data_IF_929131353587
#
_entry.id   IF_929131353587
#
_cell.length_a   1.000
_cell.length_b   1.000
_cell.length_c   1.000
_cell.angle_alpha   90.00
_cell.angle_beta   90.00
_cell.angle_gamma   90.00
#
_symmetry.space_group_name_H-M   'P 1'
#
loop_
_entity.id
_entity.type
_entity.pdbx_description
1 polymer ?
#
# COMPACT_ATOMS: atom_id res chain seq x y z
N UNK A 1 22.17 7.61 18.93
CA UNK A 1 21.00 8.12 17.51
C UNK A 1 20.05 7.60 17.47
N UNK A 2 19.22 8.67 17.39
CA UNK A 2 17.56 8.76 17.75
C UNK A 2 16.71 8.76 16.47
N UNK A 3 16.97 7.10 16.01
CA UNK A 3 16.15 6.82 14.49
C UNK A 3 14.63 7.49 14.66
N UNK A 4 14.62 8.88 13.93
CA UNK A 4 13.47 9.92 13.84
C UNK A 4 12.40 8.98 12.48
N UNK A 5 11.11 9.35 13.38
CA UNK A 5 9.99 8.63 11.90
C UNK A 5 9.97 9.54 10.67
N UNK A 6 10.25 9.32 9.31
CA UNK A 6 10.45 9.96 8.41
C UNK A 6 9.08 11.19 8.05
N UNK A 7 9.54 12.17 7.82
CA UNK A 7 8.97 13.49 8.17
C UNK A 7 7.68 13.69 7.46
N UNK A 8 7.74 12.57 6.39
CA UNK A 8 6.87 12.87 5.10
C UNK A 8 5.58 12.08 5.39
N UNK A 9 6.13 11.08 6.80
CA UNK A 9 4.86 9.75 7.38
C UNK A 9 4.59 10.42 8.52
N UNK A 10 4.99 10.79 8.97
CA UNK A 10 4.67 11.38 10.26
C UNK A 10 3.85 10.77 11.78
N UNK A 11 4.18 10.77 12.33
CA UNK A 11 4.05 9.83 13.76
C UNK A 11 2.48 9.71 13.90
N UNK A 12 2.19 9.35 14.59
CA UNK A 12 0.61 8.18 14.61
C UNK A 12 -0.87 8.34 13.74
N UNK A 13 0.22 8.25 12.55
CA UNK A 13 -0.92 7.88 11.09
C UNK A 13 -1.10 6.75 10.60
N UNK A 14 -0.80 5.49 11.28
CA UNK A 14 -1.28 4.49 10.67
C UNK A 14 -1.34 3.53 12.20
N UNK A 15 -2.93 3.12 11.27
CA UNK A 15 -3.69 1.48 11.80
C UNK A 15 -3.32 0.56 11.97
N UNK A 16 -2.23 0.09 10.56
CA UNK A 16 -0.93 -0.59 10.22
C UNK A 16 -0.25 -0.58 9.62
N UNK A 17 0.77 -1.56 10.28
CA UNK A 17 2.31 -1.20 9.40
C UNK A 17 2.52 -2.77 9.39
N UNK A 18 2.60 -3.11 8.09
CA UNK A 18 3.31 -4.58 7.64
C UNK A 18 4.89 -4.32 7.18
N UNK A 19 5.93 -5.38 7.46
CA UNK A 19 7.09 -5.37 7.06
C UNK A 19 7.54 -6.87 6.81
N UNK A 20 8.16 -6.78 5.76
CA UNK A 20 9.19 -8.48 5.07
C UNK A 20 10.59 -7.96 4.92
N UNK A 21 10.85 -7.81 5.93
CA UNK A 21 12.36 -6.81 6.41
C UNK A 21 13.61 -8.07 5.99
N UNK A 22 14.49 -7.30 4.88
CA UNK A 22 16.14 -8.65 5.04
C UNK A 22 15.92 -9.75 6.16
N UNK A 23 16.46 -10.42 6.14
CA UNK A 23 16.60 -12.09 7.20
C UNK A 23 17.95 -11.17 7.82
N UNK A 24 18.85 -11.42 7.24
CA UNK A 24 19.90 -11.76 7.69
C UNK A 24 21.18 -10.46 8.16
N UNK A 25 21.77 -10.66 9.16
CA UNK A 25 23.06 -9.67 9.36
C UNK A 25 24.27 -10.06 8.77
N UNK A 26 24.71 -8.70 8.27
CA UNK A 26 25.68 -8.58 7.31
C UNK A 26 27.32 -9.04 8.42
N UNK A 27 27.35 -10.59 7.83
CA UNK A 27 29.04 -10.94 8.10
C UNK A 27 30.22 -10.08 8.50
N UNK A 28 30.62 -10.24 9.37
CA UNK A 28 31.89 -8.78 9.39
C UNK A 28 33.54 -9.46 7.86
N UNK A 29 33.80 -8.63 7.58
CA UNK A 29 34.32 -8.89 6.03
C UNK A 29 33.54 -9.86 4.90
N UNK A 30 32.45 -9.75 5.10
CA UNK A 30 31.98 -10.81 3.46
C UNK A 30 32.03 -10.12 2.41
N UNK A 31 32.35 -10.54 1.12
CA UNK A 31 31.62 -10.14 0.14
C UNK A 31 30.39 -10.44 -0.39
N UNK A 32 30.28 -8.68 -0.26
CA UNK A 32 28.61 -8.73 -0.86
C UNK A 32 28.33 -9.14 -2.18
N UNK A 33 27.00 -9.90 -1.90
CA UNK A 33 27.09 -10.01 -3.82
C UNK A 33 27.10 -9.06 -4.86
N UNK A 34 27.71 -8.93 -6.07
CA UNK A 34 27.58 -8.12 -6.77
C UNK A 34 26.58 -7.61 -7.19
N UNK A 35 25.34 -8.30 -7.22
CA UNK A 35 23.82 -7.52 -7.21
C UNK A 35 23.40 -6.75 -6.40
N UNK A 36 24.21 -5.55 -5.93
CA UNK A 36 23.41 -4.85 -4.41
C UNK A 36 22.18 -4.82 -4.30
N UNK A 37 21.23 -5.31 -5.30
CA UNK A 37 19.81 -4.86 -5.18
C UNK A 37 18.80 -6.26 -4.02
N UNK A 38 19.69 -7.16 -4.64
CA UNK A 38 19.79 -8.52 -4.26
C UNK A 38 20.29 -8.79 -2.60
N UNK A 39 21.12 -7.85 -2.47
CA UNK A 39 21.96 -7.88 -1.17
C UNK A 39 21.09 -7.00 0.12
N UNK A 40 20.80 -5.83 -0.39
CA UNK A 40 20.04 -5.07 0.40
C UNK A 40 18.65 -6.08 0.52
N UNK A 41 18.08 -6.62 0.20
CA UNK A 41 16.64 -7.07 -0.09
C UNK A 41 16.67 -8.14 0.84
N UNK A 42 17.96 -8.93 1.14
CA UNK A 42 18.52 -10.08 2.20
C UNK A 42 19.12 -9.58 3.16
N UNK A 43 19.51 -9.04 2.89
CA UNK A 43 20.53 -8.27 4.15
C UNK A 43 20.60 -6.93 5.19
N UNK A 44 20.31 -6.83 5.84
CA UNK A 44 20.61 -5.43 6.92
C UNK A 44 21.88 -4.55 7.14
N UNK A 45 21.93 -4.09 5.50
CA UNK A 45 22.54 -3.21 5.01
C UNK A 45 22.16 -1.96 4.84
N UNK A 46 21.14 -1.33 4.79
CA UNK A 46 20.79 0.07 4.87
C UNK A 46 20.04 0.57 6.30
N UNK A 47 19.41 -1.12 6.29
CA UNK A 47 18.64 -0.82 7.69
C UNK A 47 18.42 -2.05 8.56
N UNK A 48 18.37 -2.13 9.67
CA UNK A 48 18.72 -3.81 10.85
C UNK A 48 17.33 -3.62 11.11
N UNK A 49 17.11 -4.63 12.13
CA UNK A 49 15.69 -5.28 12.83
C UNK A 49 14.93 -4.54 13.56
N UNK A 50 16.34 -3.74 14.31
CA UNK A 50 15.78 -2.55 15.62
C UNK A 50 15.55 -1.32 14.72
N UNK A 51 15.75 -1.22 13.54
CA UNK A 51 15.29 0.52 13.24
C UNK A 51 14.28 0.05 12.54
N UNK A 52 14.05 -0.74 11.98
CA UNK A 52 12.42 -1.31 11.38
C UNK A 52 10.94 -1.20 12.64
N UNK A 53 11.77 -1.75 13.55
CA UNK A 53 10.71 -1.60 14.88
C UNK A 53 10.67 -0.40 15.83
N UNK A 54 11.68 0.56 16.01
CA UNK A 54 11.27 2.03 16.54
C UNK A 54 10.59 2.70 15.27
N UNK A 55 11.01 2.49 14.44
CA UNK A 55 10.31 3.77 13.04
C UNK A 55 8.79 3.04 13.16
N UNK A 56 8.87 1.55 13.12
CA UNK A 56 7.27 1.02 13.28
C UNK A 56 5.97 1.79 14.13
N UNK A 57 6.58 1.25 15.26
CA UNK A 57 6.51 2.14 16.64
C UNK A 57 5.82 3.50 16.88
N UNK A 58 6.66 4.50 15.96
CA UNK A 58 6.41 5.61 15.92
C UNK A 58 5.20 5.79 14.76
N UNK A 59 4.86 5.43 13.79
CA UNK A 59 3.89 5.53 12.81
C UNK A 59 2.67 5.08 13.16
N UNK A 60 2.50 4.36 14.29
CA UNK A 60 1.39 3.41 14.53
C UNK A 60 0.86 4.43 15.30
N UNK A 61 -0.39 3.98 15.36
CA UNK A 61 -1.63 5.06 16.29
C UNK A 61 -1.83 3.98 17.69
N UNK A 62 -1.91 4.73 18.70
CA UNK A 62 -2.72 3.71 19.78
C UNK A 62 -3.20 2.61 19.11
N UNK A 63 -2.80 1.08 19.69
CA UNK A 63 -3.59 0.02 19.62
C UNK A 63 -3.45 -0.43 17.99
N UNK A 64 -2.85 0.79 17.49
CA UNK A 64 -2.46 0.30 15.53
C UNK A 64 -1.39 -0.88 16.02
N UNK A 65 -1.72 -2.04 14.62
CA UNK A 65 -1.04 -3.28 14.42
C UNK A 65 0.54 -3.17 13.65
N UNK A 66 1.03 -3.92 14.12
CA UNK A 66 2.38 -3.91 13.76
C UNK A 66 2.02 -5.88 12.99
N UNK A 67 2.61 -5.98 11.90
CA UNK A 67 2.83 -7.11 11.58
C UNK A 67 4.51 -7.63 10.82
N UNK A 68 5.40 -8.37 11.25
CA UNK A 68 6.59 -8.50 10.58
C UNK A 68 6.50 -9.77 10.13
N UNK A 69 7.12 -10.22 9.07
CA UNK A 69 7.84 -11.60 8.62
C UNK A 69 8.64 -11.66 8.84
N UNK A 70 9.16 -12.69 9.58
CA UNK A 70 10.82 -13.42 9.85
C UNK A 70 11.24 -14.26 10.28
N UNK A 71 12.39 -14.95 10.26
CA UNK A 71 13.32 -16.00 10.68
C UNK A 71 12.89 -16.40 12.32
N UNK A 72 12.64 -17.53 12.71
CA UNK A 72 12.53 -17.66 13.69
C UNK A 72 13.58 -17.52 14.92
N UNK A 73 14.87 -17.84 14.47
CA UNK A 73 16.16 -17.59 15.37
C UNK A 73 16.29 -16.18 15.34
N UNK A 74 15.35 -15.50 14.89
CA UNK A 74 15.12 -13.67 14.96
C UNK A 74 14.22 -13.26 16.44
N UNK A 75 13.61 -14.49 16.85
CA UNK A 75 12.01 -13.95 17.48
C UNK A 75 12.37 -12.98 18.18
N UNK A 76 13.80 -13.75 19.17
CA UNK A 76 13.91 -13.35 20.51
C UNK A 76 14.57 -11.93 20.92
N UNK A 77 14.90 -11.35 19.39
CA UNK A 77 15.43 -9.77 19.29
C UNK A 77 13.91 -8.89 19.12
N UNK A 78 12.98 -9.73 17.95
CA UNK A 78 11.77 -9.12 17.78
C UNK A 78 11.20 -8.51 18.99
N UNK A 79 10.88 -9.84 19.85
CA UNK A 79 10.08 -9.47 20.99
C UNK A 79 10.79 -8.22 22.23
N UNK A 80 11.93 -8.64 22.22
CA UNK A 80 13.06 -7.29 23.12
C UNK A 80 12.31 -6.08 22.35
N UNK A 81 13.22 -5.80 20.71
CA UNK A 81 12.50 -4.81 20.51
C UNK A 81 11.28 -4.23 20.54
N UNK A 82 9.90 -5.02 19.67
CA UNK A 82 8.60 -4.19 20.66
C UNK A 82 8.33 -3.98 21.68
N UNK A 83 8.88 -4.93 22.74
CA UNK A 83 8.82 -4.57 24.28
C UNK A 83 9.36 -3.23 24.59
N UNK A 84 10.69 -3.09 24.01
CA UNK A 84 11.35 -1.77 24.18
C UNK A 84 10.62 -0.67 23.78
N UNK A 85 10.02 -0.73 22.55
CA UNK A 85 9.44 0.26 22.26
C UNK A 85 7.49 0.21 22.16
N UNK A 86 7.53 -0.26 23.19
CA UNK A 86 5.85 -0.27 23.80
C UNK A 86 4.83 -0.80 22.98
N UNK A 87 5.40 -2.04 22.45
CA UNK A 87 4.43 -2.93 21.56
C UNK A 87 4.28 -4.33 22.22
N UNK A 88 3.12 -4.55 22.77
CA UNK A 88 2.77 -5.98 22.70
C UNK A 88 2.77 -6.38 21.92
N UNK A 89 3.54 -7.88 21.70
CA UNK A 89 3.38 -9.34 20.72
C UNK A 89 2.01 -9.57 21.22
N UNK A 90 1.29 -10.14 20.57
CA UNK A 90 -0.02 -10.80 20.51
C UNK A 90 -0.02 -12.02 19.66
N UNK A 91 0.27 -12.24 18.95
CA UNK A 91 0.51 -13.70 17.60
C UNK A 91 1.60 -13.41 17.25
N UNK A 92 2.47 -15.22 17.13
CA UNK A 92 3.44 -15.49 16.70
C UNK A 92 2.58 -17.01 15.55
N UNK A 93 2.22 -16.53 14.61
CA UNK A 93 1.96 -17.68 13.55
C UNK A 93 3.29 -18.08 12.69
N UNK A 94 3.93 -19.59 13.03
CA UNK A 94 5.30 -20.19 12.84
C UNK A 94 4.55 -20.40 11.52
N UNK A 95 5.46 -20.50 10.25
CA UNK A 95 5.54 -21.94 9.03
C UNK A 95 5.94 -22.81 8.98
N UNK A 96 6.34 -23.84 8.35
CA UNK A 96 7.43 -24.96 8.46
C UNK A 96 7.25 -25.61 6.86
N UNK A 97 8.16 -25.90 6.37
CA UNK A 97 7.89 -25.91 4.54
C UNK A 97 7.42 -27.25 4.41
N UNK A 98 7.48 -28.29 5.31
CA UNK A 98 6.53 -29.40 5.20
C UNK A 98 6.25 -30.39 6.33
N UNK A 99 5.80 -31.26 6.55
CA UNK A 99 5.63 -31.87 7.73
C UNK A 99 6.67 -32.24 7.98
N UNK A 100 6.59 -32.21 9.70
CA UNK A 100 7.97 -33.19 10.17
C UNK A 100 9.20 -32.22 10.01
N UNK A 101 9.13 -30.35 9.30
CA UNK A 101 10.15 -30.13 9.20
C UNK A 101 10.01 -28.72 10.29
N UNK A 102 11.16 -28.47 10.64
CA UNK A 102 11.28 -27.32 11.50
C UNK A 102 10.91 -26.28 10.81
N UNK A 103 9.98 -25.18 11.38
CA UNK A 103 9.80 -23.81 11.09
C UNK A 103 10.73 -22.74 10.39
N UNK A 104 10.63 -22.68 9.24
CA UNK A 104 11.64 -21.72 8.88
C UNK A 104 11.10 -20.16 8.79
N UNK A 105 10.14 -19.92 8.87
CA UNK A 105 9.29 -18.63 8.72
C UNK A 105 8.18 -18.25 10.04
N UNK A 106 8.05 -17.20 10.59
CA UNK A 106 7.57 -16.68 11.54
C UNK A 106 6.75 -15.64 10.91
N UNK A 107 5.29 -14.99 11.14
CA UNK A 107 4.40 -13.95 11.38
C UNK A 107 3.87 -13.39 13.07
N UNK A 108 4.19 -12.23 13.06
CA UNK A 108 4.71 -12.10 14.40
C UNK A 108 3.41 -10.44 14.25
N UNK A 109 1.91 -10.29 15.41
CA UNK A 109 1.73 -9.47 15.27
C UNK A 109 1.95 -9.13 16.92
N UNK A 110 2.38 -7.40 16.82
CA UNK A 110 2.41 -6.40 18.03
C UNK A 110 1.43 -5.59 17.70
N UNK A 111 1.16 -5.18 18.85
CA UNK A 111 0.26 -3.87 19.42
C UNK A 111 0.86 -2.71 19.93
N UNK A 112 0.68 -1.66 19.55
CA UNK A 112 0.89 -0.53 19.58
C UNK A 112 0.40 -0.09 20.89
N UNK A 113 1.22 0.26 22.46
CA UNK A 113 1.04 1.09 23.47
C UNK A 113 -0.30 -0.23 23.97
N UNK A 114 -0.33 -2.14 23.87
CA UNK A 114 -0.80 -2.70 23.92
C UNK A 114 0.06 -3.59 25.70
N UNK A 115 -0.62 -4.09 26.46
CA UNK A 115 -0.65 -4.53 27.50
C UNK A 115 0.34 -5.67 26.65
N UNK A 116 1.37 -6.43 27.99
CA UNK A 116 2.70 -7.49 26.92
C UNK A 116 2.34 -8.70 26.89
N UNK A 117 1.03 -8.97 27.98
CA UNK A 117 0.67 -10.59 28.37
C UNK A 117 -0.22 -10.14 27.04
N UNK A 118 -0.86 -12.09 27.24
CA UNK A 118 -1.88 -12.36 26.17
C UNK A 118 -1.23 -13.27 24.79
N UNK A 119 0.12 -13.32 24.91
CA UNK A 119 0.50 -13.89 23.66
C UNK A 119 0.15 -15.22 23.10
N UNK A 120 -0.48 -15.32 22.18
CA UNK A 120 -0.63 -16.57 21.44
C UNK A 120 0.45 -17.27 20.39
N UNK A 121 0.90 -18.57 20.45
CA UNK A 121 1.89 -19.39 19.89
C UNK A 121 1.13 -20.10 19.43
N UNK A 122 0.55 -20.13 17.80
CA UNK A 122 0.07 -20.90 16.82
C UNK A 122 0.58 -21.99 16.61
N UNK A 123 -0.04 -23.30 15.99
CA UNK A 123 0.63 -24.49 15.52
C UNK A 123 1.18 -23.77 14.19
N UNK A 124 2.50 -24.18 13.71
CA UNK A 124 2.81 -24.11 12.31
C UNK A 124 1.87 -24.53 11.71
N UNK A 125 1.74 -23.66 10.22
CA UNK A 125 1.18 -24.05 9.25
C UNK A 125 2.18 -24.57 8.44
N UNK A 126 1.62 -25.35 7.70
CA UNK A 126 2.48 -26.90 6.99
C UNK A 126 2.31 -25.98 5.32
N UNK A 127 3.80 -25.61 4.77
CA UNK A 127 3.60 -24.68 3.70
C UNK A 127 3.67 -25.54 2.06
N UNK A 128 3.81 -26.77 2.38
CA UNK A 128 3.89 -27.81 0.71
C UNK A 128 3.62 -29.54 1.68
N UNK A 129 2.79 -30.08 0.73
CA UNK A 129 2.49 -31.57 0.44
C UNK A 129 4.38 -32.21 0.36
N UNK A 130 3.86 -33.40 0.52
CA UNK A 130 5.27 -34.70 0.24
C UNK A 130 5.51 -34.13 -1.36
N UNK A 131 4.12 -33.83 -2.50
CA UNK A 131 4.53 -33.44 -4.01
C UNK A 131 5.43 -32.32 -3.84
N UNK A 132 5.69 -31.29 -3.22
CA UNK A 132 5.92 -29.81 -3.45
C UNK A 132 4.56 -28.69 -3.80
N UNK A 133 3.42 -29.66 -3.87
CA UNK A 133 2.40 -28.50 -4.23
C UNK A 133 2.57 -27.89 -2.65
N UNK A 134 1.29 -26.67 -2.67
CA UNK A 134 1.26 -25.86 -1.48
C UNK A 134 0.03 -26.72 -0.71
N UNK A 135 -0.46 -26.48 0.11
CA UNK A 135 -1.22 -27.67 1.13
C UNK A 135 -2.75 -26.77 0.91
N UNK A 136 -3.84 -26.89 1.23
CA UNK A 136 -5.15 -26.26 0.43
C UNK A 136 -5.11 -24.75 1.11
N UNK A 137 -4.38 -25.53 2.73
CA UNK A 137 -4.45 -24.27 4.11
C UNK A 137 -3.80 -22.84 2.65
N UNK A 138 -2.55 -23.25 2.79
CA UNK A 138 -1.92 -22.00 1.57
C UNK A 138 -2.36 -21.74 0.47
N UNK A 139 -2.50 -22.41 -0.24
CA UNK A 139 -4.02 -21.93 -1.21
C UNK A 139 -5.07 -21.76 -1.01
N UNK A 140 -5.58 -21.53 0.06
CA UNK A 140 -6.68 -20.56 0.34
C UNK A 140 -5.82 -19.27 1.04
N UNK A 141 -5.02 -19.36 1.40
CA UNK A 141 -4.31 -18.39 2.01
C UNK A 141 -3.72 -17.28 0.60
N UNK A 142 -3.53 -17.72 -0.34
CA UNK A 142 -3.29 -17.20 -1.28
C UNK A 142 -4.19 -16.98 -2.28
N UNK A 143 -5.44 -17.82 -2.52
CA UNK A 143 -6.66 -17.68 -3.24
C UNK A 143 -7.42 -16.33 -2.48
N UNK A 144 -7.45 -16.74 -1.80
CA UNK A 144 -8.32 -15.44 -0.59
C UNK A 144 -7.65 -14.03 -1.07
N UNK A 145 -6.30 -13.87 -1.03
CA UNK A 145 -5.21 -12.63 -1.88
C UNK A 145 -5.53 -12.38 -3.05
N UNK A 146 -6.18 -13.40 -3.80
CA UNK A 146 -6.25 -13.72 -5.58
C UNK A 146 -7.60 -13.02 -5.68
N UNK A 147 -9.10 -13.83 -4.61
CA UNK A 147 -10.15 -13.24 -4.77
C UNK A 147 -10.39 -11.63 -4.05
N UNK A 148 -9.41 -11.26 -3.50
CA UNK A 148 -9.54 -9.92 -3.05
C UNK A 148 -9.04 -8.92 -3.93
N UNK A 149 -7.46 -9.43 -4.72
CA UNK A 149 -7.28 -8.61 -6.02
C UNK A 149 -8.18 -9.25 -7.09
N UNK A 150 -8.82 -10.27 -7.57
CA UNK A 150 -9.56 -10.35 -8.63
C UNK A 150 -10.95 -9.55 -8.40
N UNK A 151 -11.28 -9.55 -7.72
CA UNK A 151 -12.80 -8.36 -7.73
C UNK A 151 -11.85 -7.04 -7.93
N UNK A 152 -10.92 -6.82 -8.38
CA UNK A 152 -10.59 -5.59 -9.14
C UNK A 152 -10.21 -6.03 -11.23
N UNK A 153 -11.76 -5.95 -11.19
CA UNK A 153 -11.55 -5.87 -12.85
C UNK A 153 -10.86 -4.83 -13.22
N UNK A 154 -10.01 -4.57 -14.48
CA UNK A 154 -8.92 -4.06 -15.08
C UNK A 154 -9.75 -2.42 -14.94
N UNK A 155 -10.03 -1.57 -14.06
CA UNK A 155 -10.70 -0.36 -13.72
C UNK A 155 -10.36 0.94 -13.80
N UNK A 156 -10.11 1.16 -15.02
CA UNK A 156 -9.45 2.51 -15.56
C UNK A 156 -10.52 3.51 -14.97
N UNK A 157 -9.26 4.60 -14.68
CA UNK A 157 -9.58 5.67 -14.49
C UNK A 157 -9.60 6.44 -14.82
N UNK A 158 -10.59 7.86 -15.10
CA UNK A 158 -10.12 8.87 -16.04
C UNK A 158 -9.91 10.21 -15.36
N UNK A 159 -9.39 10.91 -15.33
CA UNK A 159 -10.02 12.25 -15.36
C UNK A 159 -10.28 13.00 -16.88
N UNK A 160 -10.81 13.91 -16.77
CA UNK A 160 -11.77 14.30 -18.22
C UNK A 160 -12.02 15.92 -17.80
N UNK A 161 -11.89 16.80 -19.17
CA UNK A 161 -12.39 17.90 -18.97
C UNK A 161 -13.79 18.54 -20.06
N UNK A 162 -15.18 19.12 -19.74
CA UNK A 162 -15.81 19.28 -19.83
C UNK A 162 -15.63 20.82 -20.72
N UNK A 163 -16.28 21.12 -21.56
CA UNK A 163 -16.82 22.31 -21.96
C UNK A 163 -18.45 22.83 -21.41
N UNK A 164 -18.69 23.73 -20.58
CA UNK A 164 -20.06 23.74 -20.32
C UNK A 164 -20.78 24.82 -21.39
N UNK A 165 -21.85 25.02 -21.41
CA UNK A 165 -22.95 26.08 -22.24
C UNK A 165 -22.30 27.32 -21.80
N UNK A 166 -21.89 28.15 -20.82
CA UNK A 166 -21.18 29.27 -20.84
C UNK A 166 -19.72 29.41 -20.98
N UNK A 167 -19.35 28.47 -22.04
CA UNK A 167 -17.95 27.97 -22.20
C UNK A 167 -17.16 28.00 -21.42
N UNK A 168 -17.22 28.13 -20.03
CA UNK A 168 -16.40 27.26 -18.44
C UNK A 168 -15.75 25.94 -19.27
N UNK A 169 -14.59 26.09 -18.70
CA UNK A 169 -14.19 24.28 -18.16
C UNK A 169 -14.01 23.62 -16.86
N UNK A 170 -14.85 22.76 -17.28
CA UNK A 170 -14.69 22.19 -16.02
C UNK A 170 -14.03 20.70 -16.34
N UNK A 171 -13.10 20.48 -15.01
CA UNK A 171 -12.30 19.25 -14.92
C UNK A 171 -13.12 18.19 -13.38
N UNK A 172 -12.83 16.75 -14.02
CA UNK A 172 -13.73 15.96 -13.14
C UNK A 172 -12.75 14.87 -13.20
N UNK A 173 -13.54 14.01 -12.18
CA UNK A 173 -12.59 12.27 -12.45
C UNK A 173 -13.96 11.38 -12.35
N UNK A 174 -13.25 10.59 -13.12
CA UNK A 174 -14.63 9.17 -12.94
C UNK A 174 -13.98 7.41 -13.24
N UNK A 175 -14.81 6.83 -13.34
CA UNK A 175 -13.91 5.55 -13.22
C UNK A 175 -15.16 4.91 -14.91
N UNK A 176 -15.98 5.99 -15.03
CA UNK A 176 -16.80 5.27 -16.17
C UNK A 176 -17.64 6.86 -17.16
N UNK A 177 -16.46 7.08 -17.70
CA UNK A 177 -16.63 8.71 -18.68
C UNK A 177 -17.92 8.78 -19.59
N UNK A 178 -18.18 7.57 -20.07
CA UNK A 178 -19.62 7.68 -20.68
C UNK A 178 -20.78 8.24 -20.06
N UNK A 179 -21.22 7.36 -19.01
CA UNK A 179 -22.18 7.05 -17.58
C UNK A 179 -22.34 8.46 -17.16
N UNK A 180 -20.66 9.19 -17.36
CA UNK A 180 -20.33 9.91 -15.86
C UNK A 180 -20.97 11.33 -16.97
N UNK A 181 -20.92 11.66 -18.13
CA UNK A 181 -21.20 12.64 -18.92
C UNK A 181 -22.79 12.55 -19.70
N UNK A 182 -23.45 11.44 -19.73
CA UNK A 182 -24.83 11.13 -19.71
C UNK A 182 -25.03 11.84 -18.13
N UNK A 183 -24.86 11.25 -17.32
CA UNK A 183 -25.38 12.43 -15.99
C UNK A 183 -25.19 13.56 -15.93
N UNK A 184 -24.16 13.85 -16.48
CA UNK A 184 -23.87 15.48 -16.68
C UNK A 184 -24.89 16.71 -17.09
N UNK A 185 -25.11 15.66 -18.43
CA UNK A 185 -25.85 16.30 -19.49
C UNK A 185 -28.21 16.10 -18.74
N UNK A 186 -28.19 14.95 -18.20
CA UNK A 186 -29.38 14.54 -17.51
C UNK A 186 -29.72 15.81 -16.06
N UNK A 187 -28.59 16.35 -16.06
CA UNK A 187 -29.01 17.11 -14.90
C UNK A 187 -28.62 16.59 -13.60
N UNK A 188 -28.06 14.98 -13.46
CA UNK A 188 -27.96 14.12 -12.22
C UNK A 188 -26.19 14.28 -12.02
N UNK A 189 -25.40 14.91 -12.82
CA UNK A 189 -23.90 15.40 -12.29
C UNK A 189 -23.93 16.35 -11.41
N UNK A 190 -22.69 16.62 -11.70
CA UNK A 190 -22.10 17.91 -10.11
C UNK A 190 -22.87 18.78 -10.42
N UNK A 191 -22.80 19.50 -8.74
CA UNK A 191 -23.67 20.98 -8.75
C UNK A 191 -23.59 21.70 -9.29
N UNK A 192 -21.88 22.20 -9.76
CA UNK A 192 -21.42 22.70 -10.53
C UNK A 192 -21.96 22.80 -12.16
N UNK A 193 -22.12 22.17 -12.89
CA UNK A 193 -22.26 21.86 -14.23
C UNK A 193 -24.10 22.00 -14.39
N UNK A 194 -24.55 21.50 -13.39
CA UNK A 194 -26.27 21.32 -13.07
C UNK A 194 -26.42 22.31 -14.18
N UNK A 195 -26.31 24.13 -13.67
CA UNK A 195 -27.12 24.76 -14.25
C UNK A 195 -26.41 25.29 -15.91
N UNK A 196 -24.77 24.70 -16.30
CA UNK A 196 -24.21 25.31 -17.43
C UNK A 196 -24.30 23.95 -18.12
N UNK A 197 -25.59 23.19 -18.42
CA UNK A 197 -25.94 21.91 -19.90
C UNK A 197 -26.19 23.11 -20.99
N UNK A 198 -25.79 22.45 -21.73
CA UNK A 198 -25.38 20.83 -22.25
C UNK A 198 -24.14 20.99 -21.85
N UNK A 199 -22.76 20.21 -21.48
CA UNK A 199 -22.10 20.05 -21.60
C UNK A 199 -21.42 19.24 -22.23
N UNK A 200 -19.94 19.09 -22.87
CA UNK A 200 -19.80 18.69 -24.15
C UNK A 200 -17.91 18.17 -23.77
N UNK A 201 -17.52 16.85 -24.19
CA UNK A 201 -16.46 16.35 -23.48
C UNK A 201 -15.14 16.92 -24.39
N UNK A 202 -14.15 17.71 -23.78
CA UNK A 202 -13.08 18.30 -24.41
C UNK A 202 -11.84 17.26 -24.40
N UNK A 203 -11.93 16.91 -23.55
CA UNK A 203 -10.14 15.72 -23.22
C UNK A 203 -10.66 15.08 -21.98
N UNK A 204 -9.53 13.95 -22.04
CA UNK A 204 -9.74 13.34 -21.51
C UNK A 204 -8.67 12.24 -21.18
N UNK A 205 -8.12 11.45 -19.78
CA UNK A 205 -6.36 10.77 -19.85
C UNK A 205 -7.02 9.54 -18.83
N UNK A 206 -6.81 8.27 -19.36
CA UNK A 206 -6.79 7.13 -18.60
C UNK A 206 -5.72 6.97 -17.66
N UNK A 207 -6.10 6.02 -16.50
CA UNK A 207 -5.01 5.64 -15.33
C UNK A 207 -5.33 4.59 -14.92
N UNK A 208 -4.50 3.60 -14.57
CA UNK A 208 -4.55 2.16 -13.91
C UNK A 208 -4.65 2.68 -12.59
N UNK A 209 -4.60 3.70 -11.82
CA UNK A 209 -4.78 4.08 -10.55
C UNK A 209 -5.23 5.37 -10.69
N UNK A 210 -6.38 4.95 -9.16
CA UNK A 210 -7.43 6.10 -8.82
C UNK A 210 -6.67 7.26 -8.33
N UNK A 211 -5.94 6.97 -7.58
CA UNK A 211 -4.52 8.60 -6.73
C UNK A 211 -4.71 9.05 -7.98
N UNK A 212 -3.89 8.64 -9.03
CA UNK A 212 -3.54 9.30 -10.38
C UNK A 212 -4.29 10.25 -10.88
N UNK A 213 -5.50 9.44 -11.24
CA UNK A 213 -6.48 10.58 -11.84
C UNK A 213 -6.73 11.95 -10.60
N UNK A 214 -6.98 11.25 -9.60
CA UNK A 214 -7.58 12.23 -8.31
C UNK A 214 -6.72 13.63 -8.35
N UNK A 215 -4.91 12.81 -8.79
CA UNK A 215 -4.15 13.98 -8.75
C UNK A 215 -3.95 14.80 -9.99
N UNK A 216 -4.54 14.28 -11.09
CA UNK A 216 -4.90 14.97 -12.13
C UNK A 216 -5.42 16.21 -12.49
N UNK A 217 -6.77 15.53 -11.76
CA UNK A 217 -7.65 16.47 -11.71
C UNK A 217 -7.87 18.15 -10.65
N UNK A 218 -7.01 17.50 -9.14
CA UNK A 218 -6.45 18.35 -8.63
C UNK A 218 -5.75 19.50 -9.30
N UNK A 219 -4.71 19.00 -10.06
CA UNK A 219 -3.58 19.56 -10.54
C UNK A 219 -4.13 20.80 -11.80
N UNK A 220 -5.14 20.23 -12.71
CA UNK A 220 -6.16 20.50 -13.34
C UNK A 220 -6.61 22.14 -12.86
N UNK A 221 -7.26 21.69 -11.76
CA UNK A 221 -8.09 22.52 -11.47
C UNK A 221 -7.80 23.77 -10.32
N UNK A 222 -6.73 23.74 -10.06
CA UNK A 222 -5.39 24.78 -9.73
C UNK A 222 -4.99 25.62 -10.23
N UNK A 223 -5.00 25.32 -12.06
CA UNK A 223 -4.65 26.65 -12.90
C UNK A 223 -5.74 27.37 -13.30
N UNK A 224 -5.02 28.60 -13.74
CA UNK A 224 -6.23 29.54 -14.12
C UNK A 224 -6.72 29.12 -15.75
N UNK A 225 -7.33 29.94 -16.11
CA UNK A 225 -8.41 29.94 -17.50
C UNK A 225 -7.06 29.88 -18.54
N UNK A 226 -6.34 30.96 -18.87
CA UNK A 226 -5.64 31.07 -19.78
C UNK A 226 -4.11 29.34 -19.95
N UNK A 227 -3.74 28.84 -18.76
CA UNK A 227 -2.83 28.01 -18.63
C UNK A 227 -3.99 26.78 -19.21
N UNK A 228 -5.42 26.27 -18.82
CA UNK A 228 -5.94 25.42 -19.01
C UNK A 228 -6.56 25.59 -21.04
N UNK A 229 -6.41 26.83 -21.33
CA UNK A 229 -6.45 26.45 -22.64
C UNK A 229 -5.24 26.68 -23.25
N UNK A 230 -3.65 26.95 -23.27
CA UNK A 230 -2.64 26.32 -23.35
C UNK A 230 -2.64 24.63 -23.13
N UNK A 231 -3.01 24.14 -22.07
CA UNK A 231 -2.99 22.83 -21.69
C UNK A 231 -3.58 22.07 -23.19
N UNK A 232 -4.82 22.31 -23.29
CA UNK A 232 -5.93 22.12 -23.79
C UNK A 232 -4.60 21.72 -25.41
N UNK A 233 -4.64 23.08 -25.70
CA UNK A 233 -3.97 22.98 -27.48
C UNK A 233 -2.98 22.80 -27.45
N UNK A 234 -2.22 22.67 -26.78
CA UNK A 234 -0.97 21.21 -26.31
C UNK A 234 -1.12 20.23 -26.89
N UNK A 235 -2.76 19.58 -26.53
CA UNK A 235 -3.09 18.57 -26.38
C UNK A 235 -4.01 18.12 -27.57
N UNK A 236 -3.87 19.08 -28.41
CA UNK A 236 -4.19 19.19 -30.08
C UNK A 236 -6.15 19.01 -29.85
N UNK A 237 -6.25 19.80 -28.77
CA UNK A 237 -7.94 20.21 -28.59
C UNK A 237 -8.35 21.02 -28.85
N UNK A 238 -9.39 20.99 -29.96
CA UNK A 238 -10.15 22.25 -30.96
C UNK A 238 -11.32 22.32 -29.61
N UNK A 239 -11.44 23.53 -28.66
CA UNK A 239 -12.38 23.85 -27.75
C UNK A 239 -13.43 25.00 -28.38
#
# INVERSE_FOLDING_TARGET
MHWMTPKNLGKDKFDVVTVNPPYFKVPDGHRINPNQQKAIARHEILINLEQVIIVASQLLKMKGKFFIVHRPERLAEIIHYCLNNHMGVKNIQPFAPQKDHETNLVVVEAVNNAPTDGLVLNNPIIVHNSDSSFTDEIENIIHENKAASTKTENKKYYFYCLKCADGSFYGGFTDNLKKRIEAHNSGKGAKYTKSRRPVNLLYFEEFDDKRAALKREYWFKHHDRKWKENFLTEHNVKF
#
